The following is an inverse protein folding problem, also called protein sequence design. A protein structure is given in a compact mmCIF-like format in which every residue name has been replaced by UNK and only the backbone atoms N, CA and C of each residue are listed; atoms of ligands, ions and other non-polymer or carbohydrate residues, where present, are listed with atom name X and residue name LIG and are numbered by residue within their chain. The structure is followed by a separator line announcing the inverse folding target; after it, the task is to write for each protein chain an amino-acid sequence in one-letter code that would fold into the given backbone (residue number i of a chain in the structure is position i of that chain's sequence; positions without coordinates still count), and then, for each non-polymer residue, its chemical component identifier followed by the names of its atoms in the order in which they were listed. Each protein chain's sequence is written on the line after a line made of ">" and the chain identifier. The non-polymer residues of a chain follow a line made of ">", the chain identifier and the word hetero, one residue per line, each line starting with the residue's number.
data_IF_593547015185
#
_entry.id   IF_593547015185
#
_cell.length_a   1.000
_cell.length_b   1.000
_cell.length_c   1.000
_cell.angle_alpha   90.00
_cell.angle_beta   90.00
_cell.angle_gamma   90.00
#
_symmetry.space_group_name_H-M   'P 1'
#
loop_
_entity.id
_entity.type
_entity.pdbx_description
1 polymer ?
#
# COMPACT_ATOMS: atom_id res chain seq x y z
N UNK A 1 5.39 14.71 -22.55
CA UNK A 1 6.02 15.46 -21.71
C UNK A 1 6.07 14.47 -20.73
N UNK A 2 6.74 13.94 -20.25
CA UNK A 2 7.30 12.93 -19.58
C UNK A 2 6.94 13.84 -17.84
N UNK A 3 6.43 14.13 -16.77
CA UNK A 3 6.66 14.50 -16.10
C UNK A 3 7.86 14.39 -15.07
N UNK A 4 9.08 14.59 -14.91
CA UNK A 4 10.31 13.99 -14.43
C UNK A 4 10.30 13.51 -12.84
N UNK A 5 9.17 14.70 -12.39
CA UNK A 5 9.30 14.56 -10.58
C UNK A 5 7.89 13.34 -10.07
N UNK A 6 7.19 12.96 -11.29
CA UNK A 6 6.09 11.89 -10.64
C UNK A 6 6.06 10.43 -10.43
N UNK A 7 7.62 10.00 -10.75
CA UNK A 7 8.31 8.72 -10.40
C UNK A 7 8.81 8.91 -9.21
N UNK A 8 9.16 9.80 -8.99
CA UNK A 8 10.37 10.47 -7.11
C UNK A 8 8.74 10.35 -6.24
N UNK A 9 7.35 10.70 -6.71
CA UNK A 9 6.07 10.54 -5.55
C UNK A 9 5.75 9.06 -5.50
N UNK A 10 5.74 8.42 -7.16
CA UNK A 10 4.81 7.19 -7.30
C UNK A 10 5.49 6.44 -6.96
N UNK A 11 6.67 6.35 -6.93
CA UNK A 11 7.81 4.99 -6.74
C UNK A 11 7.68 4.43 -5.02
N UNK A 12 7.92 6.11 -4.23
CA UNK A 12 8.03 5.69 -2.67
C UNK A 12 6.10 5.07 -2.45
N UNK A 13 5.25 5.75 -3.11
CA UNK A 13 3.48 5.57 -2.57
C UNK A 13 3.17 4.10 -3.00
N UNK A 14 3.80 3.28 -4.08
CA UNK A 14 3.21 2.21 -4.46
C UNK A 14 4.33 1.57 -3.77
N UNK A 15 5.60 1.29 -3.85
CA UNK A 15 6.49 0.45 -3.62
C UNK A 15 6.82 0.59 -1.96
N UNK A 16 6.14 1.78 -0.75
CA UNK A 16 6.40 1.61 0.66
C UNK A 16 4.82 2.06 1.20
N UNK A 17 4.43 2.51 0.74
CA UNK A 17 3.48 3.44 1.33
C UNK A 17 2.14 2.73 1.44
N UNK A 18 1.54 2.35 0.21
CA UNK A 18 0.54 1.30 -0.35
C UNK A 18 0.74 -0.16 0.08
N UNK A 19 2.02 -0.49 0.03
CA UNK A 19 1.89 -1.69 0.64
C UNK A 19 1.98 -1.97 2.07
N UNK A 20 2.56 -1.14 2.85
CA UNK A 20 2.75 -1.12 4.78
C UNK A 20 1.31 -0.62 4.56
N UNK A 21 0.23 -0.15 4.06
CA UNK A 21 -1.04 -0.16 4.24
C UNK A 21 -1.89 -1.44 4.45
N UNK A 22 -1.93 -1.69 2.88
CA UNK A 22 -2.27 -2.83 2.55
C UNK A 22 -1.83 -3.78 3.47
N UNK A 23 -0.33 -4.35 4.02
CA UNK A 23 -0.02 -5.45 4.87
C UNK A 23 -0.55 -5.51 6.33
N UNK A 24 -1.12 -4.27 6.81
CA UNK A 24 -1.54 -3.64 8.22
C UNK A 24 -3.18 -3.93 8.14
N UNK A 25 -3.77 -3.75 7.09
CA UNK A 25 -5.25 -3.84 6.75
C UNK A 25 -5.80 -4.95 6.50
N UNK A 26 -4.57 -6.32 6.22
CA UNK A 26 -4.95 -7.35 5.53
C UNK A 26 -4.95 -8.11 6.72
N UNK A 27 -3.69 -7.61 7.75
CA UNK A 27 -3.15 -8.20 9.21
C UNK A 27 -4.48 -8.14 10.13
N UNK A 28 -5.45 -6.66 10.03
CA UNK A 28 -6.43 -6.39 10.76
C UNK A 28 -7.67 -7.40 10.15
N UNK A 29 -7.89 -7.72 8.50
CA UNK A 29 -8.97 -8.55 8.51
C UNK A 29 -8.74 -10.17 8.87
N UNK A 30 -7.51 -10.43 9.15
CA UNK A 30 -7.26 -12.17 8.82
C UNK A 30 -7.36 -12.13 10.56
N UNK A 31 -7.28 -11.25 11.73
CA UNK A 31 -7.51 -11.82 12.88
C UNK A 31 -8.91 -11.33 13.08
N UNK A 32 -9.82 -10.98 12.17
CA UNK A 32 -10.79 -10.72 12.46
C UNK A 32 -11.66 -12.11 12.28
N UNK A 33 -11.92 -13.09 13.90
CA UNK A 33 -12.34 -14.55 13.93
C UNK A 33 -13.34 -14.53 12.74
N UNK A 34 -13.86 -13.40 12.36
CA UNK A 34 -14.97 -13.73 10.67
C UNK A 34 -14.41 -14.62 9.68
N UNK A 35 -14.47 -15.43 10.00
CA UNK A 35 -14.43 -17.07 9.55
C UNK A 35 -15.99 -17.44 8.79
N UNK A 36 -16.43 -16.79 7.74
CA UNK A 36 -17.43 -17.24 7.43
C UNK A 36 -18.02 -18.49 7.29
#
# INVERSE_FOLDING_TARGET
>A
MIIPHLPSILVPLVGLLLPAITMVLSHLYIQKDEIL
#
